data_IF_682282522471
#
_entry.id   IF_682282522471
#
_cell.length_a   1.000
_cell.length_b   1.000
_cell.length_c   1.000
_cell.angle_alpha   90.00
_cell.angle_beta   90.00
_cell.angle_gamma   90.00
#
_symmetry.space_group_name_H-M   'P 1'
#
loop_
_entity.id
_entity.type
_entity.pdbx_description
1 polymer ?
#
# COMPACT_ATOMS: atom_id res chain seq x y z
N UNK A 1 -6.50 -0.76 8.92
CA UNK A 1 -6.22 0.30 8.26
C UNK A 1 -4.63 0.67 8.18
N UNK A 2 -3.83 -0.16 7.18
CA UNK A 2 -2.88 0.26 6.95
C UNK A 2 -1.78 2.09 6.99
N UNK A 3 -0.89 1.92 7.51
CA UNK A 3 -0.34 2.97 7.86
C UNK A 3 1.25 2.40 7.70
N UNK A 4 2.19 3.99 6.70
CA UNK A 4 3.81 3.66 6.94
C UNK A 4 3.68 4.51 8.05
N UNK A 5 4.35 3.48 9.00
CA UNK A 5 4.66 4.44 10.23
C UNK A 5 6.44 4.16 10.41
N UNK A 6 7.04 5.35 11.13
CA UNK A 6 8.70 5.14 11.78
C UNK A 6 8.44 4.20 12.39
N UNK A 7 9.14 3.05 12.60
CA UNK A 7 9.52 2.18 13.38
C UNK A 7 11.04 2.17 13.67
N UNK A 8 11.44 1.43 14.59
CA UNK A 8 12.88 0.97 15.29
C UNK A 8 12.91 -0.02 14.37
N UNK A 9 14.47 -0.32 14.18
CA UNK A 9 14.64 -1.61 13.35
C UNK A 9 14.85 -2.46 14.12
N UNK A 10 14.94 -3.44 13.56
CA UNK A 10 15.56 -4.89 13.90
C UNK A 10 16.82 -4.99 14.32
N UNK A 11 17.10 -5.74 15.08
CA UNK A 11 18.59 -6.27 15.43
C UNK A 11 19.15 -6.98 14.36
N UNK A 12 18.93 -7.50 13.62
CA UNK A 12 19.14 -8.43 11.91
C UNK A 12 18.93 -7.14 11.24
N UNK A 13 18.35 -6.21 10.99
CA UNK A 13 18.32 -5.05 10.25
C UNK A 13 19.62 -4.07 10.55
N UNK A 14 19.81 -3.57 12.09
CA UNK A 14 20.80 -2.83 12.15
C UNK A 14 22.66 -3.72 12.02
N UNK A 15 22.38 -5.00 11.73
CA UNK A 15 23.65 -5.98 11.40
C UNK A 15 23.91 -6.06 10.64
N UNK A 16 22.98 -6.05 9.15
CA UNK A 16 22.82 -5.98 7.61
C UNK A 16 23.48 -4.23 7.35
N UNK A 17 22.84 -3.48 8.22
CA UNK A 17 23.53 -2.04 7.59
C UNK A 17 25.14 -1.49 8.24
N UNK A 18 25.56 -2.44 9.23
CA UNK A 18 26.87 -2.47 9.81
C UNK A 18 27.37 -3.24 8.83
N UNK A 19 27.17 -4.23 8.51
CA UNK A 19 27.98 -4.88 7.47
C UNK A 19 28.23 -4.30 6.10
N UNK A 20 27.36 -3.29 5.73
CA UNK A 20 27.57 -2.63 4.29
C UNK A 20 28.82 -2.07 4.37
N UNK A 21 29.37 -1.32 5.72
CA UNK A 21 30.35 -1.13 5.92
C UNK A 21 31.73 -1.38 5.73
N UNK A 22 31.89 -2.63 5.62
CA UNK A 22 32.75 -4.04 5.80
C UNK A 22 33.02 -4.66 4.29
N UNK A 23 32.20 -3.95 3.48
CA UNK A 23 32.36 -4.73 2.12
C UNK A 23 33.59 -4.14 1.09
N UNK A 24 34.89 -3.75 1.79
CA UNK A 24 35.90 -3.73 0.61
C UNK A 24 36.73 -3.60 1.52
N UNK A 25 36.84 -3.80 2.84
CA UNK A 25 37.79 -3.61 3.78
C UNK A 25 37.55 -3.23 5.43
N UNK A 26 38.36 -3.21 6.48
CA UNK A 26 37.97 -2.59 7.68
C UNK A 26 37.33 -1.18 7.57
N UNK A 27 35.78 -1.25 7.84
CA UNK A 27 34.48 -0.14 8.23
C UNK A 27 34.74 -0.34 9.75
N UNK A 28 33.94 1.45 9.66
CA UNK A 28 33.15 1.85 10.83
C UNK A 28 31.55 2.34 10.54
N UNK A 29 30.87 1.59 11.53
CA UNK A 29 28.94 2.15 11.64
C UNK A 29 29.18 2.44 12.87
N UNK A 30 28.43 3.92 12.52
CA UNK A 30 27.86 4.75 13.54
C UNK A 30 26.67 4.24 13.76
N UNK A 31 26.01 3.91 15.13
CA UNK A 31 24.99 4.27 15.28
C UNK A 31 24.22 5.15 16.38
N UNK A 32 22.83 5.77 15.97
CA UNK A 32 22.24 6.47 16.45
C UNK A 32 21.32 6.25 17.82
N UNK A 33 22.05 5.22 18.46
CA UNK A 33 21.35 4.82 19.46
C UNK A 33 22.39 3.93 20.77
N UNK A 34 21.69 3.78 22.00
CA UNK A 34 22.50 3.30 23.14
C UNK A 34 22.62 1.58 22.99
N UNK A 35 24.15 0.64 23.40
CA UNK A 35 24.08 -0.30 23.23
C UNK A 35 22.75 -1.10 24.20
N UNK A 36 22.13 -0.47 24.91
CA UNK A 36 21.30 -0.91 25.80
C UNK A 36 19.90 -0.98 25.02
N UNK A 37 19.60 -0.14 23.93
CA UNK A 37 18.25 -0.25 23.26
C UNK A 37 18.56 -1.54 22.25
N UNK A 38 19.95 -1.54 21.45
CA UNK A 38 20.16 -2.51 20.80
C UNK A 38 19.74 -4.26 20.90
N UNK A 39 20.09 -4.19 22.83
CA UNK A 39 20.12 -5.92 23.21
C UNK A 39 18.43 -5.95 24.05
N UNK A 40 18.28 -4.47 24.31
CA UNK A 40 17.04 -4.79 24.85
C UNK A 40 15.66 -4.16 24.23
N UNK A 41 15.52 -3.26 23.22
CA UNK A 41 14.55 -2.79 22.87
C UNK A 41 13.87 -2.79 21.71
N UNK A 42 15.11 -3.59 20.93
CA UNK A 42 15.07 -4.07 19.48
C UNK A 42 14.24 -5.55 19.15
N UNK A 43 13.92 -5.33 18.43
CA UNK A 43 13.37 -7.01 17.85
C UNK A 43 14.38 -7.96 17.26
N UNK A 44 14.68 -9.12 17.62
CA UNK A 44 15.70 -9.81 16.73
C UNK A 44 15.40 -9.85 15.28
N UNK A 45 14.66 -10.03 14.84
CA UNK A 45 13.74 -9.78 13.38
C UNK A 45 13.06 -8.99 12.82
N UNK A 46 13.14 -8.89 11.83
CA UNK A 46 11.48 -8.33 11.67
C UNK A 46 10.39 -8.75 10.91
N UNK A 47 9.10 -8.55 11.89
CA UNK A 47 8.05 -9.14 11.57
C UNK A 47 7.72 -9.42 10.06
N UNK A 48 7.25 -10.56 9.65
CA UNK A 48 6.42 -10.87 8.28
C UNK A 48 5.96 -9.90 7.57
N UNK A 49 5.85 -9.89 6.50
CA UNK A 49 4.96 -8.78 6.13
C UNK A 49 3.41 -9.04 5.64
N UNK A 50 3.36 -10.00 5.50
CA UNK A 50 2.17 -11.21 5.48
C UNK A 50 0.74 -10.47 6.82
N UNK A 51 1.73 -10.66 8.04
CA UNK A 51 0.94 -10.25 9.32
C UNK A 51 1.13 -8.95 9.93
N UNK A 52 1.37 -8.20 8.79
CA UNK A 52 1.17 -6.06 8.73
C UNK A 52 0.76 -5.95 7.59
N UNK A 53 0.01 -6.27 6.58
CA UNK A 53 -0.03 -5.17 5.68
C UNK A 53 -2.04 -6.06 5.42
N UNK A 54 -2.68 -5.33 4.70
CA UNK A 54 -4.01 -5.63 4.29
C UNK A 54 -3.56 -6.74 3.39
N UNK A 55 -4.80 -7.87 3.55
CA UNK A 55 -4.52 -8.87 2.96
C UNK A 55 -5.53 -9.32 1.51
N UNK A 56 -6.24 -7.84 1.33
CA UNK A 56 -7.07 -7.96 0.03
C UNK A 56 -6.87 -8.52 -1.61
N UNK A 57 -5.52 -7.84 -1.69
CA UNK A 57 -4.79 -7.60 -2.82
C UNK A 57 -4.41 -9.19 -3.04
N UNK A 58 -3.65 -9.91 -1.75
CA UNK A 58 -2.88 -11.12 -1.67
C UNK A 58 -4.03 -12.16 -1.83
N UNK A 59 -4.91 -11.86 -1.10
CA UNK A 59 -6.31 -12.81 -1.04
C UNK A 59 -6.97 -12.91 -2.61
N UNK A 60 -7.09 -11.54 -3.60
CA UNK A 60 -7.98 -11.95 -4.56
C UNK A 60 -6.97 -12.85 -5.32
N UNK A 61 -5.70 -12.76 -5.58
CA UNK A 61 -4.51 -12.95 -5.95
C UNK A 61 -4.68 -14.87 -5.52
N UNK A 62 -4.66 -15.17 -4.54
CA UNK A 62 -4.78 -16.53 -3.98
C UNK A 62 -5.77 -17.18 -4.26
N UNK A 63 -7.21 -16.09 -4.32
CA UNK A 63 -8.56 -17.38 -4.97
C UNK A 63 -8.36 -17.44 -6.44
N UNK A 64 -7.66 -16.32 -7.21
CA UNK A 64 -7.85 -15.75 -8.78
C UNK A 64 -6.46 -17.67 -9.32
N UNK A 65 -5.78 -18.03 -7.94
CA UNK A 65 -4.78 -19.07 -8.70
C UNK A 65 -5.62 -19.97 -7.89
N UNK A 66 -7.04 -20.34 -7.80
CA UNK A 66 -7.93 -21.35 -7.44
C UNK A 66 -7.79 -22.16 -5.90
N UNK A 67 -7.13 -21.01 -5.17
CA UNK A 67 -7.07 -21.33 -3.82
C UNK A 67 -8.16 -20.95 -2.91
N UNK A 68 -9.49 -22.34 -2.65
CA UNK A 68 -10.65 -21.73 -1.56
C UNK A 68 -10.28 -21.61 -0.57
N UNK A 69 -9.56 -22.55 0.40
CA UNK A 69 -9.41 -23.14 1.67
C UNK A 69 -8.41 -22.11 1.74
N UNK A 70 -8.28 -20.77 2.55
CA UNK A 70 -7.10 -19.82 2.99
C UNK A 70 -6.97 -19.95 4.41
N UNK A 71 -7.98 -20.57 4.99
CA UNK A 71 -6.89 -21.39 6.55
C UNK A 71 -6.41 -22.35 7.01
N UNK A 72 -6.37 -23.24 5.81
CA UNK A 72 -5.28 -24.75 6.18
C UNK A 72 -4.21 -24.03 4.95
N UNK A 73 -4.32 -23.17 4.04
CA UNK A 73 -3.13 -22.60 3.32
C UNK A 73 -2.21 -23.20 3.96
N UNK A 74 -1.11 -23.13 3.40
CA UNK A 74 0.61 -23.38 3.93
C UNK A 74 1.21 -22.67 3.81
N UNK A 75 0.92 -21.07 4.98
CA UNK A 75 1.59 -20.16 5.02
C UNK A 75 2.54 -20.85 5.58
N UNK A 76 4.43 -19.83 5.27
CA UNK A 76 5.60 -20.12 5.90
C UNK A 76 5.47 -19.60 7.77
N UNK A 77 4.79 -18.08 7.62
CA UNK A 77 4.25 -17.13 8.94
C UNK A 77 2.89 -16.73 8.35
N UNK A 78 1.67 -17.56 9.24
CA UNK A 78 0.20 -17.47 8.94
C UNK A 78 -0.08 -16.07 9.58
N UNK A 79 -1.02 -15.74 8.71
CA UNK A 79 -1.51 -14.43 8.89
C UNK A 79 -2.71 -14.54 10.03
N UNK A 80 -3.21 -13.60 10.70
CA UNK A 80 -4.09 -13.47 11.87
C UNK A 80 -5.28 -13.50 11.05
N UNK A 81 -6.07 -14.74 11.74
CA UNK A 81 -7.32 -14.53 11.18
C UNK A 81 -8.48 -13.93 10.76
N UNK A 82 -8.12 -12.78 11.79
CA UNK A 82 -9.02 -11.92 11.98
C UNK A 82 -9.06 -10.65 10.73
N UNK A 83 -7.39 -10.58 10.15
CA UNK A 83 -7.17 -9.97 8.74
C UNK A 83 -7.69 -10.77 7.52
N UNK A 84 -7.20 -12.25 7.53
CA UNK A 84 -7.93 -12.76 6.59
C UNK A 84 -9.58 -12.94 6.47
N UNK A 85 -10.35 -12.56 7.04
CA UNK A 85 -11.79 -12.77 7.24
C UNK A 85 -11.83 -10.74 6.99
N UNK A 86 -11.39 -9.71 7.69
CA UNK A 86 -11.57 -8.31 7.21
C UNK A 86 -11.13 -8.51 5.33
N UNK A 87 -10.15 -9.16 5.16
CA UNK A 87 -9.77 -9.14 3.18
C UNK A 87 -10.63 -9.60 2.79
N UNK A 88 -11.39 -10.82 3.12
CA UNK A 88 -12.67 -11.57 2.59
C UNK A 88 -14.28 -10.54 2.92
N UNK A 89 -14.55 -10.14 3.87
CA UNK A 89 -15.40 -9.41 3.66
C UNK A 89 -15.27 -7.84 2.96
N UNK A 90 -13.91 -6.74 2.62
CA UNK A 90 -13.42 -6.46 2.17
C UNK A 90 -13.63 -6.67 0.49
N UNK A 91 -13.63 -7.55 -0.03
CA UNK A 91 -13.45 -8.36 -1.68
C UNK A 91 -14.95 -8.87 -1.91
N UNK A 92 -15.96 -9.16 -0.79
CA UNK A 92 -17.00 -9.37 -0.96
C UNK A 92 -17.96 -7.85 -1.19
N UNK A 93 -17.77 -6.76 0.13
CA UNK A 93 -18.47 -5.88 -0.20
C UNK A 93 -18.05 -5.00 -1.78
N UNK A 94 -16.91 -5.32 -2.06
CA UNK A 94 -16.54 -4.84 -3.25
C UNK A 94 -17.50 -5.86 -4.24
N UNK A 95 -18.35 -6.60 -4.38
CA UNK A 95 -18.83 -7.41 -5.29
C UNK A 95 -17.51 -8.48 -6.33
N UNK A 96 -16.38 -8.71 -5.51
CA UNK A 96 -15.24 -9.64 -6.20
C UNK A 96 -15.20 -10.62 -5.90
N UNK A 97 -15.86 -11.11 -4.83
CA UNK A 97 -16.62 -12.24 -4.24
C UNK A 97 -18.06 -12.36 -4.00
N UNK A 98 -18.46 -13.50 -4.46
CA UNK A 98 -19.87 -14.41 -4.39
C UNK A 98 -20.13 -14.62 -2.67
N UNK A 99 -21.43 -14.65 -2.18
CA UNK A 99 -21.52 -15.27 -1.18
C UNK A 99 -20.90 -16.88 -0.64
N UNK A 100 -20.43 -17.09 -1.31
CA UNK A 100 -19.79 -18.31 -1.39
C UNK A 100 -18.97 -18.25 -0.84
N UNK A 101 -18.10 -16.82 -1.21
CA UNK A 101 -16.76 -16.70 -1.81
C UNK A 101 -15.58 -16.69 -2.15
N UNK A 102 -16.56 -17.40 -3.65
CA UNK A 102 -16.10 -18.03 -4.43
C UNK A 102 -15.73 -16.54 -5.76
N UNK A 103 -14.80 -16.07 -6.59
CA UNK A 103 -14.29 -15.60 -7.53
C UNK A 103 -15.47 -14.94 -8.47
N UNK A 104 -15.98 -13.63 -8.57
CA UNK A 104 -17.08 -13.34 -9.56
C UNK A 104 -16.38 -13.20 -10.94
N UNK A 105 -16.97 -12.97 -11.96
CA UNK A 105 -16.33 -12.53 -13.45
C UNK A 105 -15.92 -11.10 -12.98
N UNK A 106 -16.54 -9.69 -12.20
CA UNK A 106 -16.11 -8.67 -11.94
C UNK A 106 -14.73 -8.92 -11.01
N UNK A 107 -14.40 -10.08 -10.57
CA UNK A 107 -13.39 -10.09 -9.14
C UNK A 107 -12.14 -10.79 -10.12
N UNK A 108 -12.38 -11.39 -11.29
CA UNK A 108 -11.45 -11.61 -12.20
C UNK A 108 -10.92 -10.84 -13.00
N UNK A 109 -11.60 -9.82 -13.55
CA UNK A 109 -11.17 -8.86 -13.99
C UNK A 109 -10.39 -7.96 -12.96
N UNK A 110 -10.70 -7.99 -11.88
CA UNK A 110 -9.58 -7.02 -10.58
C UNK A 110 -8.65 -7.21 -10.77
N UNK A 111 -8.45 -8.64 -10.74
CA UNK A 111 -6.97 -9.18 -10.32
C UNK A 111 -6.08 -8.94 -11.72
N UNK A 112 -6.58 -8.76 -12.87
CA UNK A 112 -5.31 -8.60 -14.00
C UNK A 112 -5.00 -7.09 -13.84
N UNK A 113 -5.56 -6.03 -12.86
CA UNK A 113 -4.80 -4.82 -12.91
C UNK A 113 -3.75 -5.13 -11.50
N UNK A 114 -2.62 -4.28 -11.46
CA UNK A 114 -1.53 -4.42 -10.87
C UNK A 114 -2.07 -3.53 -9.83
N UNK A 115 -3.19 -3.09 -9.39
CA UNK A 115 -3.80 -2.16 -8.05
C UNK A 115 -4.57 -2.50 -7.33
N UNK A 116 -4.97 -2.05 -6.30
CA UNK A 116 -5.54 -2.36 -5.12
C UNK A 116 -7.36 -2.50 -5.67
N UNK A 117 -7.39 -3.35 -4.90
CA UNK A 117 -9.20 -3.85 -5.32
C UNK A 117 -9.87 -2.60 -5.34
N UNK A 118 -10.03 -1.87 -4.82
CA UNK A 118 -10.92 -0.71 -4.54
C UNK A 118 -10.52 0.07 -5.62
N UNK A 119 -8.96 0.45 -6.05
CA UNK A 119 -9.37 1.19 -7.24
C UNK A 119 -9.38 0.17 -8.75
N UNK A 120 -9.37 -0.43 -8.88
CA UNK A 120 -9.32 -1.96 -9.59
C UNK A 120 -10.81 -1.78 -10.05
N UNK A 121 -11.81 -1.67 -8.88
CA UNK A 121 -12.94 -1.57 -9.24
C UNK A 121 -13.34 -0.29 -9.88
N UNK A 122 -13.11 1.25 -8.84
CA UNK A 122 -13.29 2.09 -9.76
C UNK A 122 -12.85 2.35 -10.77
N UNK A 123 -11.96 2.00 -11.50
CA UNK A 123 -11.56 1.56 -13.15
C UNK A 123 -12.44 0.79 -13.89
N UNK A 124 -12.68 -0.38 -13.60
CA UNK A 124 -14.15 -1.12 -14.09
C UNK A 124 -15.31 -0.53 -13.58
N UNK A 125 -15.82 0.01 -13.26
CA UNK A 125 -17.13 0.91 -12.84
C UNK A 125 -16.88 1.94 -14.00
N UNK A 126 -15.84 2.78 -13.79
CA UNK A 126 -16.07 4.13 -14.86
C UNK A 126 -15.62 4.25 -16.38
N UNK A 127 -15.95 2.87 -17.01
CA UNK A 127 -16.46 2.28 -18.05
C UNK A 127 -18.24 2.63 -18.53
N UNK A 128 -18.73 1.94 -17.18
CA UNK A 128 -20.00 2.35 -17.18
C UNK A 128 -20.60 3.20 -17.02
N UNK A 129 -19.74 4.58 -16.52
CA UNK A 129 -20.14 5.84 -16.11
C UNK A 129 -20.19 6.60 -16.87
N UNK A 130 -19.48 6.29 -18.07
CA UNK A 130 -18.31 7.04 -19.52
C UNK A 130 -17.38 8.27 -18.84
N UNK A 131 -17.47 8.05 -17.47
CA UNK A 131 -16.24 8.88 -17.11
C UNK A 131 -14.57 8.22 -17.32
N UNK A 132 -14.31 6.94 -17.88
CA UNK A 132 -12.85 6.32 -17.90
C UNK A 132 -11.70 7.07 -17.99
N UNK A 133 -11.78 8.22 -18.92
CA UNK A 133 -10.61 9.01 -18.98
C UNK A 133 -10.05 9.96 -17.54
N UNK A 134 -10.74 10.45 -17.02
CA UNK A 134 -11.00 11.35 -15.83
C UNK A 134 -10.44 9.98 -14.92
N UNK A 135 -11.20 9.21 -14.25
CA UNK A 135 -10.93 7.91 -13.50
C UNK A 135 -9.60 7.36 -13.82
N UNK A 136 -8.84 7.38 -14.94
CA UNK A 136 -7.67 6.41 -15.33
C UNK A 136 -6.66 7.48 -14.90
N UNK A 137 -6.52 8.97 -14.84
CA UNK A 137 -5.91 9.70 -14.60
C UNK A 137 -5.62 10.49 -12.74
N UNK A 138 -7.20 10.12 -12.40
CA UNK A 138 -7.01 10.15 -10.98
C UNK A 138 -6.39 8.97 -10.26
N UNK A 139 -6.68 7.76 -11.03
CA UNK A 139 -6.00 6.63 -9.98
C UNK A 139 -4.34 6.79 -10.49
N UNK A 140 -4.39 7.13 -11.34
CA UNK A 140 -3.01 7.24 -11.92
C UNK A 140 -2.05 8.06 -11.01
N UNK A 141 -2.86 9.09 -10.57
CA UNK A 141 -2.27 10.29 -9.80
C UNK A 141 -2.36 9.92 -7.83
N UNK A 142 -3.36 8.87 -8.06
CA UNK A 142 -3.18 8.42 -6.25
C UNK A 142 -2.20 7.41 -6.39
N UNK A 143 -1.47 6.73 -7.42
CA UNK A 143 -0.59 5.67 -7.41
C UNK A 143 0.37 6.01 -7.11
N UNK A 144 0.88 7.39 -7.47
CA UNK A 144 1.60 8.10 -7.48
C UNK A 144 2.08 8.57 -5.65
N UNK A 145 3.56 9.55 -5.20
CA UNK A 145 3.43 9.76 -4.05
C UNK A 145 2.84 11.24 -4.30
N UNK A 146 2.86 12.71 -3.40
CA UNK A 146 2.44 13.20 -3.35
C UNK A 146 2.85 14.28 -4.00
N UNK A 147 2.15 14.92 -5.09
CA UNK A 147 2.75 15.54 -6.04
C UNK A 147 3.00 17.39 -5.77
N UNK A 148 2.59 17.43 -4.44
CA UNK A 148 2.46 18.85 -4.20
C UNK A 148 3.68 18.38 -3.26
N UNK A 149 4.52 20.01 -3.20
CA UNK A 149 6.16 19.92 -2.88
C UNK A 149 5.90 21.33 -1.87
N UNK A 150 5.96 20.79 -0.86
CA UNK A 150 5.57 21.54 0.18
C UNK A 150 6.82 22.03 1.35
N UNK A 151 8.02 22.97 0.74
CA UNK A 151 9.56 23.24 2.15
C UNK A 151 8.73 24.30 3.04
N UNK A 152 9.88 24.10 4.15
CA UNK A 152 9.48 24.60 5.51
C UNK A 152 9.18 26.54 5.05
N UNK A 153 10.74 26.47 4.54
CA UNK A 153 10.91 27.88 4.59
C UNK A 153 10.07 28.76 3.84
N UNK A 154 9.05 28.23 2.42
CA UNK A 154 8.29 28.90 1.65
C UNK A 154 6.77 28.42 1.13
N UNK A 155 6.09 28.15 2.84
CA UNK A 155 5.02 26.99 2.39
C UNK A 155 3.80 27.72 2.29
N UNK A 156 4.03 29.46 2.61
CA UNK A 156 2.97 30.23 1.81
C UNK A 156 2.79 30.58 0.30
N UNK A 157 4.10 30.48 0.02
CA UNK A 157 4.04 30.12 -1.82
C UNK A 157 3.64 29.14 -2.55
N UNK A 158 3.71 27.75 -1.59
CA UNK A 158 3.33 26.58 -2.04
C UNK A 158 2.31 26.28 -2.09
N UNK A 159 1.63 27.13 -0.62
CA UNK A 159 -0.32 26.97 -0.74
C UNK A 159 -0.96 27.86 -1.59
N UNK A 160 0.35 28.85 -2.12
CA UNK A 160 -0.55 29.46 -2.85
C UNK A 160 -0.76 29.30 -4.70
N UNK A 161 0.54 28.26 -4.58
CA UNK A 161 0.42 27.73 -6.06
C UNK A 161 -0.69 26.64 -6.04
N UNK A 162 -0.77 26.00 -4.65
CA UNK A 162 -1.59 24.88 -4.56
C UNK A 162 -2.99 25.42 -5.12
N UNK A 163 -3.50 26.31 -4.59
CA UNK A 163 -4.59 27.09 -4.55
C UNK A 163 -5.57 27.47 -6.13
N UNK A 164 -4.49 27.59 -6.63
CA UNK A 164 -4.97 27.35 -8.46
C UNK A 164 -5.11 26.41 -8.91
N UNK A 165 -5.30 25.32 -8.39
CA UNK A 165 -5.74 23.85 -9.13
C UNK A 165 -6.72 23.62 -7.94
N UNK A 166 -7.13 23.81 -6.88
CA UNK A 166 -7.83 23.54 -6.05
C UNK A 166 -9.54 23.37 -6.72
N UNK A 167 -10.09 22.34 -7.02
CA UNK A 167 -11.43 22.32 -7.04
C UNK A 167 -12.14 22.38 -5.79
N UNK A 168 -13.08 22.52 -5.83
CA UNK A 168 -14.56 22.82 -4.41
C UNK A 168 -15.07 21.68 -4.11
N UNK A 169 -15.04 20.27 -5.76
CA UNK A 169 -15.55 19.56 -5.32
C UNK A 169 -14.67 17.93 -4.97
N UNK A 170 -13.54 18.79 -4.94
CA UNK A 170 -12.84 17.32 -4.07
C UNK A 170 -11.50 17.12 -4.47
N UNK A 171 -10.52 16.76 -3.57
CA UNK A 171 -9.36 16.73 -3.56
C UNK A 171 -8.96 16.00 -4.90
N UNK A 172 -9.66 14.80 -5.26
CA UNK A 172 -9.51 13.94 -6.48
C UNK A 172 -9.69 15.08 -7.92
N UNK A 173 -10.39 15.63 -7.94
CA UNK A 173 -10.53 16.58 -9.28
C UNK A 173 -9.46 17.46 -9.23
N UNK A 174 -9.13 17.95 -7.81
CA UNK A 174 -7.67 18.97 -7.80
C UNK A 174 -6.69 18.33 -8.21
N UNK A 175 -6.36 16.65 -8.17
CA UNK A 175 -5.55 15.93 -9.23
C UNK A 175 -5.20 15.61 -10.64
N UNK A 176 -6.73 15.68 -10.73
CA UNK A 176 -7.24 15.68 -12.14
C UNK A 176 -6.63 17.03 -12.71
N UNK A 177 -6.95 18.20 -12.21
CA UNK A 177 -6.87 19.45 -12.61
C UNK A 177 -5.29 19.90 -12.73
N UNK A 178 -4.47 19.19 -12.01
CA UNK A 178 -3.25 19.55 -11.84
C UNK A 178 -2.37 18.62 -13.25
N UNK A 179 -2.90 17.37 -13.47
CA UNK A 179 -2.75 16.69 -14.41
C UNK A 179 -2.82 17.06 -15.63
N UNK A 180 -4.03 17.24 -15.68
CA UNK A 180 -4.23 18.24 -17.37
C UNK A 180 -3.94 19.74 -17.56
N UNK A 181 -3.37 20.61 -16.30
CA UNK A 181 -2.45 21.65 -16.34
C UNK A 181 -0.58 21.26 -16.77
N UNK A 182 -0.61 19.76 -16.38
CA UNK A 182 0.86 19.44 -16.67
C UNK A 182 1.74 19.69 -17.80
#
# INVERSE_FOLDING_TARGET
>A
MDSLVVTPISQAAAKQRAGRAGRTGPGKAYRLYTERAYRDEMLPTPVPEIQRTNLATTVLQLKTMGINDLLHFDFMDAPPVESLVMALEQLHSLSALDNEGLLTRLGRRMAEFPLEPNLSKLLIMSVALNCSDEVLTIVSMISVQNVFYRPKDKQALADQKKAKFNQIEGDHLTLLAVYNSW
#
